data_IF_772450131913
#
_entry.id   IF_772450131913
#
_cell.length_a   1.000
_cell.length_b   1.000
_cell.length_c   1.000
_cell.angle_alpha   90.00
_cell.angle_beta   90.00
_cell.angle_gamma   90.00
#
_symmetry.space_group_name_H-M   'P 1'
#
loop_
_entity.id
_entity.type
_entity.pdbx_description
1 polymer ?
#
# COMPACT_ATOMS: atom_id res chain seq x y z
N UNK A 1 -6.20 -18.23 22.20
CA UNK A 1 -5.73 -17.16 22.00
C UNK A 1 -6.46 -16.68 21.04
N UNK A 2 -6.95 -15.34 20.58
CA UNK A 2 -8.06 -15.03 19.94
C UNK A 2 -7.54 -14.61 18.31
N UNK A 3 -8.55 -14.75 17.47
CA UNK A 3 -7.93 -13.64 16.21
C UNK A 3 -8.79 -12.73 15.45
N UNK A 4 -8.63 -11.67 15.16
CA UNK A 4 -9.56 -10.38 14.38
C UNK A 4 -9.18 -11.01 13.33
N UNK A 5 -10.36 -11.48 11.90
CA UNK A 5 -10.48 -11.24 10.71
C UNK A 5 -11.00 -9.97 9.91
N UNK A 6 -9.78 -9.25 9.80
CA UNK A 6 -10.16 -7.93 8.66
C UNK A 6 -10.21 -8.23 7.63
N UNK A 7 -11.65 -7.58 7.09
CA UNK A 7 -11.84 -7.99 5.66
C UNK A 7 -12.42 -6.57 4.98
N UNK A 8 -11.49 -6.31 3.95
CA UNK A 8 -11.73 -4.54 3.48
C UNK A 8 -12.36 -4.83 2.32
N UNK A 9 -13.97 -4.62 2.40
CA UNK A 9 -15.05 -5.02 1.82
C UNK A 9 -15.26 -3.27 0.82
N UNK A 10 -15.68 -3.43 -0.53
CA UNK A 10 -15.89 -2.95 -1.57
C UNK A 10 -16.63 -3.20 -2.51
N UNK A 11 -18.16 -2.74 -2.40
CA UNK A 11 -19.27 -3.83 -3.73
C UNK A 11 -19.07 -5.22 -3.73
N UNK A 12 -19.26 -5.45 -2.48
CA UNK A 12 -18.73 -6.99 -2.69
C UNK A 12 -20.16 -7.70 -2.03
N UNK A 13 -21.44 -7.06 -2.31
CA UNK A 13 -22.61 -7.40 -2.34
C UNK A 13 -22.82 -8.87 -2.60
N UNK A 14 -22.22 -9.52 -3.20
CA UNK A 14 -22.27 -11.45 -4.13
C UNK A 14 -21.67 -12.07 -2.88
N UNK A 15 -20.45 -11.22 -2.72
CA UNK A 15 -19.14 -12.50 -1.69
C UNK A 15 -19.28 -12.55 -0.03
N UNK A 16 -19.79 -10.87 0.23
CA UNK A 16 -19.78 -11.13 1.69
C UNK A 16 -20.34 -12.33 2.77
N UNK A 17 -21.60 -12.82 2.02
CA UNK A 17 -22.07 -13.75 3.24
C UNK A 17 -22.03 -15.04 2.78
N UNK A 18 -21.16 -15.37 1.66
CA UNK A 18 -20.75 -16.91 1.53
C UNK A 18 -19.04 -16.66 1.65
N UNK A 19 -18.59 -15.85 2.36
CA UNK A 19 -17.17 -15.28 2.90
C UNK A 19 -17.17 -15.77 4.17
N UNK A 20 -18.11 -15.18 4.86
CA UNK A 20 -18.29 -15.30 6.30
C UNK A 20 -18.69 -16.76 6.69
N UNK A 21 -19.46 -17.32 5.63
CA UNK A 21 -20.06 -18.99 5.79
C UNK A 21 -18.79 -19.54 6.18
N UNK A 22 -17.64 -19.33 4.68
CA UNK A 22 -16.43 -20.04 4.73
C UNK A 22 -15.79 -19.96 5.36
N UNK A 23 -15.25 -18.55 6.17
CA UNK A 23 -14.46 -18.39 7.03
C UNK A 23 -14.68 -19.35 8.15
N UNK A 24 -15.87 -18.92 8.75
CA UNK A 24 -16.53 -19.79 9.82
C UNK A 24 -16.13 -21.52 9.55
N UNK A 25 -16.66 -21.91 8.55
CA UNK A 25 -16.47 -23.69 8.15
C UNK A 25 -14.67 -23.51 8.80
N UNK A 26 -14.04 -23.17 7.72
CA UNK A 26 -12.61 -23.15 7.85
C UNK A 26 -11.81 -22.99 9.49
N UNK A 27 -11.65 -21.99 10.21
CA UNK A 27 -11.51 -21.51 11.56
C UNK A 27 -12.06 -22.93 12.06
N UNK A 28 -13.29 -23.16 12.47
CA UNK A 28 -13.93 -24.17 13.02
C UNK A 28 -14.13 -23.94 14.75
N UNK A 29 -12.91 -24.19 15.55
CA UNK A 29 -12.99 -24.42 16.89
C UNK A 29 -11.85 -22.83 16.97
N UNK A 30 -11.14 -22.24 16.07
CA UNK A 30 -10.35 -20.88 16.70
C UNK A 30 -11.25 -20.09 17.21
N UNK A 31 -11.10 -19.40 18.73
CA UNK A 31 -11.73 -18.27 18.42
C UNK A 31 -11.64 -17.30 17.75
N UNK A 32 -12.60 -16.34 16.94
CA UNK A 32 -12.30 -15.58 16.21
C UNK A 32 -13.39 -14.39 15.84
N UNK A 33 -12.91 -13.26 15.91
CA UNK A 33 -14.07 -12.32 15.68
C UNK A 33 -13.95 -11.93 13.93
N UNK A 34 -15.04 -11.27 12.81
CA UNK A 34 -14.63 -10.58 11.82
C UNK A 34 -14.38 -9.11 12.45
N UNK A 35 -14.05 -8.18 11.60
CA UNK A 35 -13.67 -6.87 11.27
C UNK A 35 -14.04 -6.59 9.96
N UNK A 36 -15.03 -6.56 9.56
CA UNK A 36 -15.70 -5.65 7.86
C UNK A 36 -15.58 -4.31 7.78
N UNK A 37 -15.07 -3.85 6.92
CA UNK A 37 -14.63 -2.51 6.63
C UNK A 37 -15.04 -2.09 5.37
N UNK A 38 -16.00 -1.47 5.46
CA UNK A 38 -17.04 -1.23 4.31
C UNK A 38 -16.66 0.28 3.83
N UNK A 39 -15.53 -0.03 2.15
CA UNK A 39 -15.25 1.50 2.35
C UNK A 39 -15.87 2.68 1.47
N UNK A 40 -17.42 2.78 1.76
CA UNK A 40 -18.79 3.22 1.30
C UNK A 40 -18.94 2.55 0.06
N UNK A 41 -19.45 1.42 0.28
CA UNK A 41 -19.36 0.65 -0.94
C UNK A 41 -21.04 1.50 -1.25
N UNK A 42 -21.74 1.38 -2.55
CA UNK A 42 -22.71 1.62 -2.82
C UNK A 42 -23.57 0.70 -3.45
N UNK A 43 -23.28 -0.17 -3.56
CA UNK A 43 -24.22 -1.22 -3.71
C UNK A 43 -25.33 -2.26 -2.04
N UNK A 44 -25.81 -3.30 -2.13
CA UNK A 44 -26.31 -3.81 -1.09
C UNK A 44 -25.08 -4.91 -0.02
N UNK A 45 -24.29 -4.05 0.03
CA UNK A 45 -22.71 -4.43 0.85
C UNK A 45 -23.17 -4.48 2.26
N UNK A 46 -23.05 -2.60 2.60
CA UNK A 46 -23.22 -2.61 3.96
C UNK A 46 -24.50 -3.07 4.43
N UNK A 47 -26.10 -3.35 3.65
CA UNK A 47 -26.99 -4.03 4.43
C UNK A 47 -26.31 -5.54 4.35
N UNK A 48 -26.41 -6.30 3.97
CA UNK A 48 -25.85 -7.59 4.04
C UNK A 48 -24.99 -7.74 5.58
N UNK A 49 -23.85 -7.17 5.12
CA UNK A 49 -23.03 -6.83 6.64
C UNK A 49 -23.62 -6.46 7.85
N UNK A 50 -24.83 -5.68 8.05
CA UNK A 50 -25.69 -5.37 9.16
C UNK A 50 -26.68 -6.60 9.46
N UNK A 51 -27.36 -7.06 8.35
CA UNK A 51 -28.00 -8.67 8.45
C UNK A 51 -27.11 -9.70 8.76
N UNK A 52 -25.90 -9.83 8.56
CA UNK A 52 -24.53 -10.65 9.66
C UNK A 52 -24.54 -10.27 10.55
N UNK A 53 -24.29 -9.04 10.87
CA UNK A 53 -24.01 -8.50 12.64
C UNK A 53 -25.52 -8.94 13.32
N UNK A 54 -26.64 -8.55 13.00
CA UNK A 54 -27.62 -9.07 13.25
C UNK A 54 -27.99 -10.43 14.18
N UNK A 55 -27.10 -11.38 13.39
CA UNK A 55 -27.24 -12.59 13.25
C UNK A 55 -25.93 -13.24 14.40
N UNK A 56 -24.94 -12.35 14.61
CA UNK A 56 -23.85 -12.83 14.78
C UNK A 56 -22.89 -11.71 15.73
N UNK A 57 -23.83 -11.07 16.77
CA UNK A 57 -23.40 -9.48 17.05
C UNK A 57 -22.40 -9.29 17.97
N UNK A 58 -21.90 -11.05 18.75
CA UNK A 58 -20.49 -11.01 19.24
C UNK A 58 -19.38 -11.00 18.51
N UNK A 59 -19.47 -11.54 17.47
CA UNK A 59 -18.21 -11.37 16.56
C UNK A 59 -18.09 -10.94 15.62
N UNK A 60 -19.62 -10.02 14.99
CA UNK A 60 -19.41 -9.83 13.58
C UNK A 60 -19.24 -8.18 13.86
N UNK A 61 -18.09 -7.50 13.20
CA UNK A 61 -18.44 -6.08 13.69
C UNK A 61 -18.20 -5.19 12.24
N UNK A 62 -18.22 -3.96 12.01
CA UNK A 62 -18.88 -3.49 11.50
C UNK A 62 -18.09 -1.81 11.14
N UNK A 63 -17.52 -1.45 10.39
CA UNK A 63 -16.33 0.04 9.77
C UNK A 63 -16.97 0.43 8.75
N UNK A 64 -17.78 1.00 8.73
CA UNK A 64 -17.98 1.87 7.42
C UNK A 64 -18.08 3.35 7.56
N UNK A 65 -17.62 3.46 6.17
CA UNK A 65 -16.88 4.87 6.09
C UNK A 65 -17.91 5.64 4.73
N UNK A 66 -18.09 7.04 5.27
CA UNK A 66 -18.15 8.04 4.40
C UNK A 66 -18.46 7.94 3.25
N UNK A 67 -17.27 7.63 2.40
CA UNK A 67 -16.57 7.64 1.12
C UNK A 67 -16.30 6.56 0.85
N UNK A 68 -15.87 6.19 -0.22
CA UNK A 68 -14.35 5.25 -0.26
C UNK A 68 -13.29 6.23 -0.37
N UNK A 69 -12.22 5.60 0.41
CA UNK A 69 -11.29 6.16 1.12
C UNK A 69 -9.71 5.50 0.70
N UNK A 70 -10.06 3.85 -0.55
CA UNK A 70 -9.62 2.82 -0.50
C UNK A 70 -8.90 1.92 0.55
N UNK A 71 -8.29 0.69 -0.58
CA UNK A 71 -8.15 -0.46 0.02
C UNK A 71 -7.18 -0.17 1.54
N UNK A 72 -5.77 0.72 1.35
CA UNK A 72 -5.04 0.88 2.57
C UNK A 72 -5.57 1.24 3.45
N UNK A 73 -6.53 2.40 3.38
CA UNK A 73 -7.27 3.28 4.57
C UNK A 73 -8.28 2.14 4.96
N UNK A 74 -8.93 0.88 4.47
CA UNK A 74 -9.65 -0.06 5.00
C UNK A 74 -8.67 -0.93 5.67
N UNK A 75 -7.65 -1.52 5.32
CA UNK A 75 -6.45 -2.45 6.27
C UNK A 75 -6.73 -2.03 7.12
N UNK A 76 -6.29 -0.22 7.59
CA UNK A 76 -5.68 0.63 8.22
C UNK A 76 -6.63 0.26 9.76
N UNK A 77 -7.87 0.80 9.06
CA UNK A 77 -9.20 0.77 9.91
C UNK A 77 -8.85 -0.20 10.64
N UNK A 78 -9.44 -1.55 10.04
CA UNK A 78 -9.72 -3.27 10.39
C UNK A 78 -8.28 -2.86 11.65
N UNK A 79 -7.21 -2.94 11.19
CA UNK A 79 -6.13 -2.92 12.37
C UNK A 79 -6.01 -2.13 13.49
N UNK A 80 -6.61 -0.93 13.00
CA UNK A 80 -7.19 0.03 14.27
C UNK A 80 -7.87 -0.61 15.52
N UNK A 81 -8.79 -1.21 14.84
CA UNK A 81 -9.79 -1.48 15.51
C UNK A 81 -9.96 -3.00 16.11
N UNK A 82 -8.89 -3.66 15.76
CA UNK A 82 -8.49 -5.32 16.19
C UNK A 82 -7.66 -4.76 17.40
N UNK A 83 -8.20 -6.01 18.44
CA UNK A 83 -7.66 -6.13 19.75
C UNK A 83 -7.30 -7.59 20.19
N UNK A 84 -7.84 -8.66 19.59
CA UNK A 84 -7.11 -10.08 19.44
C UNK A 84 -5.83 -9.83 19.38
N UNK A 85 -5.12 -11.26 19.64
CA UNK A 85 -3.96 -11.52 20.28
C UNK A 85 -3.36 -11.15 18.72
N UNK A 86 -3.92 -11.89 17.49
CA UNK A 86 -3.98 -11.96 15.96
C UNK A 86 -5.04 -11.07 15.27
N UNK A 87 -4.22 -10.59 14.06
CA UNK A 87 -5.09 -9.94 13.25
C UNK A 87 -4.31 -10.79 12.18
N UNK A 88 -5.57 -10.78 10.78
CA UNK A 88 -5.38 -11.67 9.90
C UNK A 88 -6.02 -10.92 8.78
N UNK A 89 -5.56 -10.29 7.69
CA UNK A 89 -6.32 -9.20 6.38
C UNK A 89 -6.36 -10.33 5.65
N UNK A 90 -7.48 -10.48 5.17
CA UNK A 90 -7.99 -11.48 3.37
C UNK A 90 -9.05 -10.72 3.28
N UNK A 91 -9.29 -10.74 1.56
CA UNK A 91 -9.97 -10.23 0.65
C UNK A 91 -11.17 -10.84 0.61
N UNK A 92 -12.30 -9.98 0.69
CA UNK A 92 -13.38 -11.03 0.44
C UNK A 92 -13.49 -11.51 -0.61
N UNK A 93 -13.49 -11.42 -1.62
CA UNK A 93 -13.25 -12.69 -2.99
C UNK A 93 -13.00 -13.38 -3.00
N UNK A 94 -12.73 -14.19 -2.27
CA UNK A 94 -12.47 -15.77 -1.80
C UNK A 94 -11.62 -16.27 -2.97
N UNK A 95 -10.78 -15.26 -3.38
CA UNK A 95 -9.76 -15.84 -4.28
C UNK A 95 -8.07 -16.34 -3.36
N UNK A 96 -8.30 -15.88 -2.41
CA UNK A 96 -7.72 -16.46 -0.95
C UNK A 96 -8.30 -17.69 0.16
N UNK A 97 -7.96 -19.04 -0.21
CA UNK A 97 -8.42 -19.79 0.53
C UNK A 97 -8.38 -19.86 2.04
N UNK A 98 -9.82 -19.47 2.60
CA UNK A 98 -9.48 -19.48 4.36
C UNK A 98 -8.50 -20.47 4.97
N UNK A 99 -8.81 -21.34 4.38
CA UNK A 99 -7.92 -22.66 5.11
C UNK A 99 -5.90 -21.90 5.51
N UNK A 100 -5.64 -21.22 4.73
CA UNK A 100 -4.47 -20.65 4.89
C UNK A 100 -4.26 -19.73 6.15
N UNK A 101 -5.22 -19.29 6.64
CA UNK A 101 -5.34 -19.24 7.85
C UNK A 101 -5.45 -20.14 9.35
N UNK A 102 -5.57 -20.90 8.93
CA UNK A 102 -5.62 -21.93 10.06
C UNK A 102 -4.03 -22.44 10.00
N UNK A 103 -3.25 -22.49 8.72
CA UNK A 103 -1.83 -22.69 8.82
C UNK A 103 -0.94 -21.91 9.55
N UNK A 104 -1.10 -20.24 8.87
CA UNK A 104 -0.73 -19.22 9.49
C UNK A 104 -1.14 -19.25 10.98
N UNK A 105 -1.78 -19.00 12.04
CA UNK A 105 -2.11 -19.49 13.04
C UNK A 105 -1.22 -20.81 13.75
N UNK A 106 -1.57 -21.73 13.39
CA UNK A 106 -0.62 -22.73 13.61
C UNK A 106 0.98 -22.16 13.81
N UNK A 107 0.97 -21.70 12.38
CA UNK A 107 2.52 -21.75 12.63
C UNK A 107 2.85 -20.67 13.64
N UNK A 108 2.23 -19.12 13.81
CA UNK A 108 2.87 -18.65 14.89
C UNK A 108 2.71 -19.21 15.80
N UNK A 109 1.75 -19.83 16.54
CA UNK A 109 1.78 -20.62 17.53
C UNK A 109 2.91 -21.74 17.72
N UNK A 110 3.62 -22.21 17.08
CA UNK A 110 4.24 -22.79 17.30
C UNK A 110 5.95 -22.11 17.23
N UNK A 111 5.86 -21.03 16.53
CA UNK A 111 7.24 -20.28 16.45
C UNK A 111 7.18 -18.76 16.77
N UNK A 112 7.27 -18.86 18.19
CA UNK A 112 6.72 -17.42 18.82
C UNK A 112 8.19 -16.58 18.49
N UNK A 113 9.53 -16.99 17.82
CA UNK A 113 10.44 -15.70 17.16
C UNK A 113 9.70 -15.25 16.04
N UNK A 114 8.72 -15.59 15.34
CA UNK A 114 7.88 -14.63 14.29
C UNK A 114 6.94 -14.07 14.27
N UNK A 115 6.76 -12.60 14.62
CA UNK A 115 6.05 -11.85 14.63
C UNK A 115 4.79 -11.57 13.38
N UNK A 116 4.86 -12.36 12.26
CA UNK A 116 3.82 -12.24 10.93
C UNK A 116 3.65 -13.52 10.34
N UNK A 117 3.42 -14.19 9.46
CA UNK A 117 2.84 -14.89 8.43
C UNK A 117 2.48 -13.97 7.30
N UNK A 118 3.19 -14.15 5.98
CA UNK A 118 2.98 -13.39 4.84
C UNK A 118 2.67 -14.47 3.89
N UNK A 119 1.55 -14.72 3.41
CA UNK A 119 1.08 -15.48 1.83
C UNK A 119 1.57 -14.91 0.38
N UNK A 120 2.40 -15.32 0.09
CA UNK A 120 2.82 -14.92 -1.61
C UNK A 120 2.02 -16.01 -2.68
N UNK A 121 2.00 -14.80 -3.52
CA UNK A 121 1.11 -15.49 -4.74
C UNK A 121 2.19 -16.27 -5.49
N UNK A 122 1.59 -17.40 -5.93
CA UNK A 122 2.34 -18.70 -7.25
C UNK A 122 2.12 -18.20 -7.95
N UNK A 123 3.29 -17.44 -8.53
CA UNK A 123 3.27 -16.78 -10.08
C UNK A 123 3.79 -17.99 -10.86
N UNK A 124 3.20 -18.40 -12.11
CA UNK A 124 3.81 -19.63 -12.77
C UNK A 124 4.28 -18.50 -14.29
N UNK A 125 4.51 -17.28 -14.21
CA UNK A 125 4.90 -16.53 -15.12
C UNK A 125 5.32 -15.03 -15.09
N UNK A 126 6.32 -14.68 -14.56
CA UNK A 126 6.79 -13.25 -14.09
C UNK A 126 7.09 -12.61 -15.45
N UNK A 127 5.93 -11.48 -16.03
CA UNK A 127 6.29 -10.78 -16.70
C UNK A 127 7.51 -9.80 -16.61
N UNK A 128 8.04 -9.78 -17.71
CA UNK A 128 9.45 -9.19 -17.05
C UNK A 128 9.11 -7.49 -17.01
N UNK A 129 7.82 -6.90 -17.23
CA UNK A 129 7.44 -5.60 -16.36
C UNK A 129 7.61 -5.40 -15.05
N UNK A 130 7.22 -7.28 -14.03
CA UNK A 130 7.11 -7.10 -12.94
C UNK A 130 8.37 -7.20 -12.28
N UNK A 131 9.24 -7.63 -12.67
CA UNK A 131 10.32 -8.24 -12.46
C UNK A 131 11.36 -7.11 -12.78
N UNK A 132 11.25 -6.16 -13.62
CA UNK A 132 11.97 -5.07 -13.50
C UNK A 132 11.06 -4.24 -12.01
N UNK A 133 10.12 -3.50 -12.05
CA UNK A 133 9.25 -2.95 -10.89
C UNK A 133 9.81 -3.62 -9.57
N UNK A 134 9.72 -4.46 -9.32
CA UNK A 134 10.21 -5.29 -7.71
C UNK A 134 11.74 -5.30 -7.93
N UNK A 135 12.60 -5.33 -8.81
CA UNK A 135 14.12 -4.82 -8.92
C UNK A 135 14.69 -3.40 -8.80
N UNK A 136 13.55 -2.62 -9.21
CA UNK A 136 13.89 -0.94 -9.27
C UNK A 136 13.66 -0.59 -7.65
N UNK A 137 12.15 -1.37 -7.16
CA UNK A 137 11.39 -0.63 -5.61
C UNK A 137 12.66 -1.33 -5.12
N UNK A 138 13.10 -2.66 -5.06
CA UNK A 138 13.82 -3.11 -4.31
C UNK A 138 15.55 -2.56 -3.93
N UNK A 139 15.92 -1.61 -5.05
CA UNK A 139 17.07 -0.99 -5.05
C UNK A 139 16.99 0.79 -4.60
N UNK A 140 15.30 1.04 -5.12
CA UNK A 140 15.10 2.24 -5.15
C UNK A 140 14.63 2.92 -3.06
N UNK A 141 13.83 1.81 -2.28
CA UNK A 141 13.64 1.71 -1.26
C UNK A 141 14.63 1.07 -0.86
N UNK A 142 14.95 1.35 0.22
CA UNK A 142 15.42 0.69 1.49
C UNK A 142 14.96 -0.35 2.32
N UNK A 143 13.89 -1.24 1.03
CA UNK A 143 12.74 -1.77 2.08
C UNK A 143 12.88 -3.60 1.21
N UNK A 144 13.04 -4.62 1.97
CA UNK A 144 13.46 -6.04 1.87
C UNK A 144 11.39 -6.30 1.27
N UNK A 145 11.25 -5.98 0.15
CA UNK A 145 9.74 -6.21 -0.47
C UNK A 145 9.48 -7.36 -1.19
N UNK A 146 9.20 -8.72 -0.67
CA UNK A 146 9.11 -10.02 -0.94
C UNK A 146 8.44 -10.08 -2.14
N UNK A 147 9.15 -10.84 -3.40
CA UNK A 147 8.38 -10.48 -4.70
C UNK A 147 7.05 -11.40 -4.66
N UNK A 148 5.57 -11.33 -4.72
CA UNK A 148 4.50 -12.16 -4.71
C UNK A 148 3.92 -11.98 -3.80
N UNK A 149 4.40 -11.13 -2.43
CA UNK A 149 4.02 -10.91 -1.05
C UNK A 149 2.74 -10.21 -1.16
N UNK A 150 1.53 -10.43 -0.98
CA UNK A 150 0.22 -10.32 -0.66
C UNK A 150 -0.25 -9.71 0.46
N UNK A 151 -1.81 -9.09 0.48
CA UNK A 151 -1.72 -8.52 1.80
C UNK A 151 -2.42 -9.50 2.53
N UNK A 152 -2.42 -10.68 2.47
CA UNK A 152 -2.60 -11.60 2.91
C UNK A 152 -2.21 -12.21 4.07
N UNK A 153 -2.40 -11.66 5.28
CA UNK A 153 -1.33 -12.19 6.47
C UNK A 153 -1.62 -12.14 7.70
N UNK A 154 -1.01 -12.38 8.58
CA UNK A 154 -1.49 -12.85 9.93
C UNK A 154 -0.39 -11.97 10.61
N UNK A 155 -0.92 -11.48 11.63
CA UNK A 155 0.26 -10.48 12.46
C UNK A 155 -0.22 -10.84 14.21
N UNK A 156 1.11 -10.55 14.86
CA UNK A 156 0.75 -10.61 16.29
C UNK A 156 0.45 -9.29 16.59
N UNK A 157 0.12 -8.93 18.11
CA UNK A 157 -0.87 -8.20 18.71
C UNK A 157 0.80 -6.91 18.11
N UNK A 158 1.94 -7.28 18.89
CA UNK A 158 3.03 -6.48 18.90
C UNK A 158 3.02 -5.41 17.89
N UNK A 159 3.09 -6.36 16.50
CA UNK A 159 3.34 -5.82 15.66
C UNK A 159 1.95 -4.72 14.49
N UNK A 160 0.93 -5.45 14.85
CA UNK A 160 -0.56 -4.69 15.04
C UNK A 160 -0.17 -2.94 15.58
N UNK A 161 0.10 -3.14 16.91
CA UNK A 161 0.49 -2.13 17.23
C UNK A 161 1.52 -1.17 16.88
N UNK A 162 2.47 -1.58 16.62
CA UNK A 162 3.43 -0.93 15.21
C UNK A 162 3.12 -0.21 13.98
N UNK A 163 2.28 -1.39 13.60
CA UNK A 163 1.72 -0.27 12.21
C UNK A 163 0.54 0.43 12.11
N UNK A 164 -0.22 0.43 13.07
CA UNK A 164 -1.06 1.11 13.43
C UNK A 164 -0.82 2.44 14.40
N UNK A 165 0.57 2.67 14.67
CA UNK A 165 1.49 4.13 15.82
C UNK A 165 1.97 5.15 14.25
N UNK A 166 1.69 4.41 13.51
CA UNK A 166 2.21 5.09 12.38
C UNK A 166 0.77 5.80 11.50
N UNK A 167 1.22 6.94 11.90
CA UNK A 167 0.18 8.28 10.95
C UNK A 167 0.31 8.77 9.69
N UNK A 168 1.17 7.71 9.07
CA UNK A 168 1.50 7.99 7.28
C UNK A 168 -0.28 8.38 6.75
N UNK A 169 -0.45 9.15 5.87
CA UNK A 169 -1.50 9.98 5.06
C UNK A 169 -1.53 9.28 4.12
N UNK A 170 -0.59 8.78 3.12
CA UNK A 170 0.18 7.89 1.80
C UNK A 170 0.68 6.67 2.56
N UNK A 171 -0.32 5.82 2.84
CA UNK A 171 -0.47 4.59 3.10
C UNK A 171 -0.55 3.76 1.77
N UNK A 172 0.83 3.04 2.10
CA UNK A 172 1.39 1.86 1.19
C UNK A 172 1.86 0.65 2.28
N UNK A 173 0.58 -0.32 2.28
CA UNK A 173 0.54 -0.91 3.25
C UNK A 173 2.12 -1.85 3.18
N UNK A 174 2.40 -2.76 1.94
CA UNK A 174 3.62 -3.81 1.95
C UNK A 174 4.98 -3.07 2.47
N UNK A 175 5.12 -1.63 1.86
CA UNK A 175 5.88 -0.75 2.35
C UNK A 175 5.85 -0.69 4.26
N UNK A 176 4.98 -0.12 4.49
CA UNK A 176 4.70 -0.16 6.28
C UNK A 176 5.29 -1.74 7.03
N UNK A 177 4.49 -3.00 6.47
CA UNK A 177 4.89 -4.33 6.94
C UNK A 177 6.09 -4.51 7.33
N UNK A 178 6.72 -3.93 6.01
CA UNK A 178 8.66 -3.88 6.25
C UNK A 178 9.15 -3.39 6.77
N UNK A 179 8.76 -1.44 6.79
CA UNK A 179 9.68 -0.95 7.52
C UNK A 179 9.36 -1.04 8.78
N UNK A 180 8.17 -1.51 9.45
CA UNK A 180 8.20 -1.71 10.92
C UNK A 180 9.34 -3.07 11.51
N UNK A 181 10.30 -3.69 10.73
CA UNK A 181 11.07 -4.60 10.61
C UNK A 181 10.88 -5.67 11.42
N UNK A 182 10.04 -6.23 11.69
CA UNK A 182 9.64 -7.27 12.80
C UNK A 182 9.75 -9.00 11.96
N UNK A 183 9.66 -9.68 11.90
CA UNK A 183 10.43 -11.13 11.97
C UNK A 183 9.27 -12.18 11.18
N UNK A 184 9.01 -11.82 9.44
CA UNK A 184 8.03 -12.43 8.92
C UNK A 184 8.90 -13.71 8.16
N UNK A 185 7.21 -14.85 8.47
CA UNK A 185 7.68 -15.94 7.78
C UNK A 185 6.92 -15.80 6.02
N UNK A 186 7.41 -16.05 4.97
CA UNK A 186 6.62 -16.05 3.83
C UNK A 186 6.39 -17.90 3.41
N UNK A 187 5.21 -17.55 3.36
CA UNK A 187 4.69 -18.73 2.57
C UNK A 187 3.90 -18.46 1.31
N UNK A 188 3.82 -19.79 0.60
CA UNK A 188 3.07 -19.21 -0.87
C UNK A 188 1.75 -19.98 -0.49
N UNK A 189 1.08 -19.64 -1.59
CA UNK A 189 -0.58 -19.85 -1.53
C UNK A 189 -0.62 -20.09 -3.32
N UNK A 190 -2.01 -20.62 -3.75
CA UNK A 190 -2.32 -21.27 -4.71
C UNK A 190 -3.58 -19.90 -5.45
N UNK A 191 -3.53 -18.78 -6.08
CA UNK A 191 -4.96 -18.42 -6.17
C UNK A 191 -6.01 -19.18 -7.19
N UNK A 192 -6.68 -18.96 -6.07
CA UNK A 192 -8.14 -19.88 -7.09
C UNK A 192 -9.11 -18.91 -7.82
N UNK A 193 -9.46 -19.32 -9.12
CA UNK A 193 -10.21 -18.83 -10.15
C UNK A 193 -11.44 -18.00 -9.60
N UNK A 194 -11.59 -16.83 -10.00
CA UNK A 194 -12.93 -15.57 -9.33
C UNK A 194 -13.97 -16.36 -9.62
N UNK A 195 -14.62 -16.58 -8.80
CA UNK A 195 -16.38 -16.91 -8.64
C UNK A 195 -16.95 -15.83 -9.77
N UNK A 196 -16.62 -14.75 -9.64
CA UNK A 196 -17.18 -13.27 -10.03
C UNK A 196 -16.90 -11.89 -9.95
N UNK A 197 -16.71 -11.60 -11.13
CA UNK A 197 -16.63 -9.78 -10.69
C UNK A 197 -14.99 -9.37 -12.01
N UNK A 198 -15.11 -8.47 -12.58
CA UNK A 198 -13.71 -7.98 -13.65
C UNK A 198 -12.79 -7.59 -12.78
N UNK A 199 -11.79 -7.55 -13.35
CA UNK A 199 -10.29 -7.04 -13.08
C UNK A 199 -10.51 -5.90 -13.29
N UNK A 200 -10.61 -4.67 -12.04
CA UNK A 200 -10.58 -3.68 -11.41
C UNK A 200 -9.70 -2.78 -12.38
N UNK A 201 -7.72 -3.40 -12.48
CA UNK A 201 -6.66 -3.01 -12.56
C UNK A 201 -6.14 -2.21 -13.98
N UNK A 202 -5.70 -1.78 -13.88
CA UNK A 202 -5.49 -0.92 -15.54
C UNK A 202 -3.93 -0.45 -15.45
N UNK A 203 -3.15 -0.80 -16.73
CA UNK A 203 -1.44 -0.77 -16.81
C UNK A 203 -1.29 1.07 -16.10
N UNK A 204 -2.28 1.64 -16.43
CA UNK A 204 -1.71 3.08 -16.27
C UNK A 204 -2.07 3.18 -14.05
N UNK A 205 -3.13 2.51 -13.70
CA UNK A 205 -3.32 2.26 -12.26
C UNK A 205 -2.02 1.65 -11.84
N UNK A 206 -1.56 0.51 -12.51
CA UNK A 206 -0.42 -0.28 -12.00
C UNK A 206 0.70 0.69 -11.65
N UNK A 207 1.14 1.22 -12.61
CA UNK A 207 2.02 2.11 -13.30
C UNK A 207 2.00 3.34 -12.27
N UNK A 208 1.21 4.06 -11.64
CA UNK A 208 0.95 4.89 -10.62
C UNK A 208 0.95 4.65 -9.37
N UNK A 209 0.51 3.27 -8.87
CA UNK A 209 0.59 3.00 -7.72
C UNK A 209 1.89 2.64 -7.70
N UNK A 210 2.57 2.19 -8.54
CA UNK A 210 4.32 1.71 -7.96
C UNK A 210 5.14 3.15 -8.15
N UNK A 211 4.34 4.05 -8.63
CA UNK A 211 5.12 5.28 -8.24
C UNK A 211 5.22 6.37 -7.29
N UNK A 212 3.47 5.89 -6.83
CA UNK A 212 3.52 6.24 -5.66
C UNK A 212 4.01 5.74 -4.42
N UNK A 213 4.19 4.68 -4.37
CA UNK A 213 5.27 3.56 -3.53
C UNK A 213 6.73 3.83 -3.62
N UNK A 214 7.09 4.00 -4.51
CA UNK A 214 8.82 4.44 -4.82
C UNK A 214 8.91 6.15 -4.38
N UNK A 215 8.07 6.89 -4.20
CA UNK A 215 7.90 8.10 -3.67
C UNK A 215 7.36 8.67 -2.40
N UNK A 216 6.70 7.20 -1.54
CA UNK A 216 6.29 7.24 -0.62
C UNK A 216 7.84 6.94 0.34
N UNK A 217 8.53 6.09 -0.04
CA UNK A 217 9.52 5.51 1.22
C UNK A 217 11.11 5.49 0.00
N UNK A 218 11.46 6.89 -0.75
CA UNK A 218 12.61 6.93 -1.51
C UNK A 218 12.64 8.24 -1.92
N UNK A 219 13.91 8.41 -1.10
CA UNK A 219 14.48 10.17 -1.84
C UNK A 219 14.96 9.96 -3.05
N UNK A 220 15.53 8.71 -3.38
CA UNK A 220 16.50 8.31 -4.53
C UNK A 220 16.38 9.40 -6.26
N UNK A 221 14.91 9.28 -6.18
CA UNK A 221 14.38 9.90 -7.25
C UNK A 221 15.12 11.61 -7.32
N UNK A 222 14.74 12.17 -6.01
CA UNK A 222 15.53 13.39 -5.71
C UNK A 222 17.16 13.78 -5.93
N UNK A 223 17.82 12.28 -5.13
CA UNK A 223 19.58 12.28 -5.49
C UNK A 223 19.53 12.15 -6.82
N UNK A 224 18.76 11.14 -7.65
CA UNK A 224 19.01 11.34 -8.78
C UNK A 224 19.18 12.51 -9.76
N UNK A 225 17.71 13.61 -10.01
CA UNK A 225 17.98 14.57 -10.26
C UNK A 225 18.79 15.84 -10.02
N UNK A 226 19.49 15.75 -8.75
CA UNK A 226 20.75 16.39 -8.21
C UNK A 226 21.88 15.82 -8.81
N UNK A 227 22.30 14.70 -9.04
CA UNK A 227 23.36 14.23 -9.59
C UNK A 227 23.76 14.64 -11.31
N UNK A 228 22.48 14.16 -11.77
CA UNK A 228 22.27 14.94 -13.30
C UNK A 228 22.37 15.95 -13.25
N UNK A 229 21.59 17.47 -12.15
CA UNK A 229 22.21 18.50 -12.51
C UNK A 229 23.07 18.81 -12.23
N UNK A 230 24.21 18.35 -11.27
CA UNK A 230 25.45 18.70 -11.24
C UNK A 230 26.28 18.14 -12.35
N UNK A 231 26.21 16.69 -12.73
CA UNK A 231 26.62 16.26 -13.83
C UNK A 231 26.56 17.48 -14.95
N UNK A 232 25.35 17.90 -15.47
CA UNK A 232 25.19 18.64 -16.69
C UNK A 232 26.07 20.44 -16.51
N UNK A 233 25.76 20.85 -15.64
CA UNK A 233 26.28 22.12 -15.19
C UNK A 233 27.80 21.68 -15.13
N UNK A 234 28.32 20.74 -14.32
CA UNK A 234 29.92 20.38 -14.88
C UNK A 234 30.28 19.98 -16.30
N UNK A 235 29.69 19.73 -17.09
CA UNK A 235 29.99 19.79 -18.61
C UNK A 235 29.92 20.76 -19.28
N UNK A 236 28.49 21.56 -18.78
CA UNK A 236 28.00 23.00 -19.41
C UNK A 236 29.48 24.25 -19.16
N UNK A 237 29.74 24.13 -17.91
CA UNK A 237 30.69 25.05 -17.35
C UNK A 237 31.87 24.28 -18.35
N UNK A 238 32.71 23.53 -18.39
CA UNK A 238 33.47 22.87 -19.23
C UNK A 238 33.57 23.47 -20.79
N UNK A 239 32.39 23.00 -21.51
CA UNK A 239 31.62 23.89 -22.95
C UNK A 239 32.03 24.98 -22.96
N UNK A 240 31.80 25.87 -21.86
CA UNK A 240 31.71 27.03 -21.75
C UNK A 240 33.24 27.80 -22.08
N UNK A 241 34.29 27.24 -21.04
CA UNK A 241 35.32 27.51 -20.89
C UNK A 241 36.38 27.37 -22.90
N UNK A 242 35.97 26.12 -23.88
CA UNK A 242 36.01 26.00 -24.66
C UNK A 242 35.83 26.61 -25.25
N UNK A 243 34.52 27.28 -25.47
CA UNK A 243 33.62 28.55 -26.29
C UNK A 243 34.89 29.62 -26.24
N UNK A 244 34.89 30.06 -24.72
CA UNK A 244 35.41 31.31 -24.93
C UNK A 244 36.91 30.96 -25.34
N UNK A 245 37.47 29.97 -24.80
CA UNK A 245 39.06 29.96 -25.90
C UNK A 245 39.25 30.09 -26.92
N UNK A 246 38.39 28.93 -27.80
CA UNK A 246 38.22 29.36 -28.90
C UNK A 246 38.08 30.94 -29.50
N UNK A 247 36.82 31.29 -29.15
CA UNK A 247 36.72 32.84 -29.00
C UNK A 247 37.82 33.83 -29.32
N UNK A 248 38.96 33.63 -28.49
CA UNK A 248 40.47 34.51 -28.35
C UNK A 248 40.98 33.89 -29.25
N UNK A 249 41.21 32.31 -29.78
CA UNK A 249 42.25 32.34 -30.48
C UNK A 249 41.54 32.33 -31.99
N UNK A 250 40.58 31.79 -32.56
CA UNK A 250 40.06 31.94 -33.87
C UNK A 250 38.79 33.01 -34.39
N UNK A 251 38.76 33.98 -33.07
CA UNK A 251 37.56 34.79 -33.46
C UNK A 251 35.99 34.08 -33.28
N UNK A 252 35.12 35.10 -33.50
CA UNK A 252 33.52 34.94 -33.16
C UNK A 252 33.02 34.44 -34.41
N UNK A 253 32.93 32.80 -34.78
CA UNK A 253 32.05 32.60 -36.56
C UNK A 253 30.65 33.04 -35.93
N UNK A 254 29.91 33.06 -35.87
CA UNK A 254 28.06 32.81 -35.70
C UNK A 254 26.87 32.16 -36.62
N UNK A 255 27.47 30.57 -36.71
CA UNK A 255 26.10 30.34 -37.64
C UNK A 255 25.52 29.04 -36.63
N UNK A 256 25.57 28.67 -35.60
CA UNK A 256 24.55 28.11 -35.32
C UNK A 256 23.70 28.37 -34.30
N UNK A 257 22.77 29.13 -34.59
CA UNK A 257 21.30 29.03 -33.92
C UNK A 257 20.37 27.88 -33.60
N UNK A 258 20.87 26.91 -34.54
CA UNK A 258 20.07 25.14 -34.27
C UNK A 258 20.63 24.33 -33.27
N UNK A 259 22.19 24.34 -33.11
CA UNK A 259 23.19 23.82 -32.22
C UNK A 259 22.57 24.22 -30.87
N UNK A 260 21.87 25.70 -30.38
CA UNK A 260 21.61 26.57 -29.53
C UNK A 260 20.43 26.39 -29.10
N UNK A 261 19.18 26.50 -29.77
CA UNK A 261 18.29 26.08 -29.62
C UNK A 261 17.87 24.61 -29.55
N UNK A 262 18.66 23.51 -29.84
CA UNK A 262 18.82 22.27 -29.03
C UNK A 262 18.79 22.22 -28.03
N UNK A 263 20.02 22.91 -27.68
CA UNK A 263 20.45 22.65 -26.12
C UNK A 263 20.20 23.43 -25.19
N UNK A 264 19.00 24.47 -25.32
CA UNK A 264 18.13 25.31 -24.79
C UNK A 264 16.94 24.23 -24.82
N UNK A 265 16.31 23.92 -25.74
CA UNK A 265 15.12 23.03 -25.66
C UNK A 265 15.31 21.59 -24.98
N UNK A 266 16.25 20.71 -24.45
CA UNK A 266 17.01 19.75 -24.07
C UNK A 266 17.12 20.01 -22.88
N UNK A 267 17.68 20.92 -22.11
CA UNK A 267 18.42 21.96 -20.79
C UNK A 267 16.36 22.11 -19.86
N UNK A 268 15.74 22.77 -20.73
CA UNK A 268 13.98 23.63 -20.22
C UNK A 268 13.34 21.98 -19.99
N UNK A 269 13.18 21.06 -21.51
CA UNK A 269 12.79 20.05 -20.79
C UNK A 269 13.29 19.09 -19.77
N UNK A 270 14.59 19.08 -19.55
CA UNK A 270 15.25 18.47 -18.30
C UNK A 270 14.75 18.91 -16.79
N UNK A 271 14.67 20.53 -16.74
CA UNK A 271 14.37 21.19 -15.78
C UNK A 271 12.59 20.79 -15.40
N UNK A 272 11.89 20.80 -16.48
CA UNK A 272 10.55 20.66 -16.06
C UNK A 272 10.41 18.97 -15.38
N UNK A 273 11.31 18.02 -16.17
CA UNK A 273 11.33 16.62 -15.54
C UNK A 273 11.55 17.07 -13.90
N UNK A 274 12.64 17.47 -13.58
CA UNK A 274 13.24 17.61 -12.19
C UNK A 274 12.08 18.51 -11.27
N UNK A 275 11.33 19.47 -11.81
CA UNK A 275 10.71 20.05 -11.48
C UNK A 275 9.30 19.65 -11.26
N UNK A 276 8.69 18.38 -12.13
CA UNK A 276 7.89 17.58 -12.10
C UNK A 276 8.17 16.56 -10.95
N UNK A 277 9.12 16.34 -11.03
CA UNK A 277 9.69 14.86 -9.37
C UNK A 277 9.44 15.96 -8.02
N UNK A 278 9.95 17.01 -8.25
CA UNK A 278 10.27 17.82 -6.96
C UNK A 278 8.33 18.29 -6.71
N UNK A 279 7.64 18.37 -7.50
CA UNK A 279 6.28 19.05 -7.60
C UNK A 279 5.71 17.43 -6.87
N UNK A 280 5.63 16.54 -7.06
CA UNK A 280 5.34 14.78 -6.51
C UNK A 280 5.77 14.98 -5.19
N UNK A 281 7.03 15.09 -4.77
CA UNK A 281 7.17 15.27 -3.38
C UNK A 281 6.40 16.20 -2.19
N UNK A 282 6.54 17.49 -2.93
CA UNK A 282 5.80 18.34 -2.14
C UNK A 282 4.68 18.66 -2.02
N UNK A 283 4.25 18.00 -3.14
CA UNK A 283 2.23 17.56 -2.87
C UNK A 283 2.10 16.59 -2.01
N UNK A 284 2.93 15.21 -2.07
CA UNK A 284 2.84 14.28 -0.67
C UNK A 284 3.04 14.87 0.54
N UNK A 285 4.22 15.46 0.77
CA UNK A 285 4.20 16.84 2.11
C UNK A 285 3.29 17.62 2.39
N UNK A 286 2.63 18.19 1.57
CA UNK A 286 1.21 19.29 1.42
C UNK A 286 0.28 17.74 1.99
N UNK A 287 0.06 16.62 1.37
CA UNK A 287 -1.04 16.04 1.95
C UNK A 287 -0.57 15.69 3.92
N UNK A 288 0.26 15.13 4.22
CA UNK A 288 0.42 15.09 5.18
C UNK A 288 0.70 16.03 6.23
N UNK A 289 0.92 17.11 5.77
CA UNK A 289 1.27 19.03 6.35
C UNK A 289 -0.80 19.33 7.02
N UNK A 290 -1.34 18.43 6.10
CA UNK A 290 -2.90 18.56 6.68
C UNK A 290 -3.62 18.43 7.13
N UNK A 291 -2.56 17.29 8.17
CA UNK A 291 -3.24 16.20 9.32
C UNK A 291 -4.45 16.14 8.99
N UNK A 292 -5.38 15.78 7.70
CA UNK A 292 -6.42 14.79 7.86
C UNK A 292 -6.28 13.47 8.16
N UNK A 293 -7.51 12.98 8.81
CA UNK A 293 -7.78 11.47 8.86
C UNK A 293 -7.67 10.60 7.77
N UNK A 294 -7.10 9.76 7.80
CA UNK A 294 -6.88 8.75 7.07
C UNK A 294 -8.20 8.17 6.48
N UNK A 295 -8.91 8.21 6.99
CA UNK A 295 -10.57 7.54 6.41
C UNK A 295 -11.16 8.44 7.72
N UNK A 296 -12.74 8.50 7.70
CA UNK A 296 -14.36 9.14 8.08
C UNK A 296 -15.16 7.96 8.24
N UNK A 297 -15.17 7.48 9.34
CA UNK A 297 -16.19 6.18 9.73
C UNK A 297 -17.92 7.53 9.68
N UNK A 298 -18.89 6.47 8.78
CA UNK A 298 -19.98 6.66 9.00
C UNK A 298 -20.94 6.42 10.10
N UNK A 299 -20.20 4.72 10.32
CA UNK A 299 -20.76 3.69 11.24
C UNK A 299 -20.27 3.58 11.80
N UNK A 300 -20.18 3.06 13.26
CA UNK A 300 -19.26 1.60 13.67
C UNK A 300 -20.48 0.75 14.64
N UNK A 301 -20.12 -0.45 14.21
CA UNK A 301 -21.66 -1.33 14.97
C UNK A 301 -20.50 -1.82 15.04
N UNK A 302 -20.81 -2.65 16.33
CA UNK A 302 -20.16 -4.33 17.55
C UNK A 302 -18.96 -3.68 17.93
N UNK A 303 -18.90 -2.58 18.41
CA UNK A 303 -17.81 -2.02 19.05
C UNK A 303 -18.40 -1.17 20.51
N UNK A 304 -17.38 -1.27 21.73
CA UNK A 304 -17.50 -0.79 22.97
C UNK A 304 -17.46 0.60 22.90
N UNK A 305 -18.10 1.30 23.64
CA UNK A 305 -18.89 2.74 23.87
C UNK A 305 -16.89 3.44 24.12
N UNK A 306 -16.69 3.10 25.06
CA UNK A 306 -15.62 2.68 26.00
C UNK A 306 -14.26 3.30 24.79
N UNK A 307 -14.49 2.05 23.63
CA UNK A 307 -13.22 1.62 22.53
C UNK A 307 -13.41 3.27 21.71
N UNK A 308 -14.49 3.85 20.81
CA UNK A 308 -15.03 4.67 20.20
C UNK A 308 -14.22 5.73 20.62
N UNK A 309 -14.12 6.34 22.05
CA UNK A 309 -13.88 7.81 22.81
C UNK A 309 -12.13 7.35 22.95
N UNK A 310 -11.96 6.27 23.14
CA UNK A 310 -10.09 6.52 23.02
C UNK A 310 -9.09 6.56 21.50
N UNK A 311 -10.06 6.38 20.36
CA UNK A 311 -9.32 5.99 19.25
C UNK A 311 -10.24 7.51 18.41
N UNK A 312 -11.49 7.86 18.98
CA UNK A 312 -11.78 8.89 17.85
C UNK A 312 -11.05 10.39 18.61
N UNK A 313 -10.89 10.34 19.73
CA UNK A 313 -9.74 11.47 20.44
C UNK A 313 -7.87 11.57 19.04
N UNK A 314 -7.83 10.54 18.20
CA UNK A 314 -6.53 10.62 17.75
C UNK A 314 -7.09 11.14 16.08
N UNK A 315 -8.28 11.08 16.08
CA UNK A 315 -8.67 11.22 14.34
C UNK A 315 -9.65 12.68 14.54
N UNK A 316 -9.49 13.83 15.16
CA UNK A 316 -10.35 14.82 15.39
C UNK A 316 -9.14 16.22 15.65
#
# INVERSE_FOLDING_TARGET
MKLDVIVPSYNEEENVVNFYEKVNEALGDIKHNFIFVDDGSKDKTLKKLKELHEKDDERVKIVSFSKNFGKEAAIYAGLLHSTSDYACIIDCDLQQNPNYMVKMYKFLNENPDYDSVCMCQKQHKKRFFQRCFYNIMGKLSNMDIVDGASDFRMFRRNMVNSIVSLDEKNRFSKGIFSYVGFKTYYDSYKVEERKGGTTKWNKVKLFNYAFDGIVAFSTKPLRFATYTGVLTSFAAFIYLIVIIVKAIVKGIDTPDYSSLMCVMLFLGGLQLIFLGILGEYLGKTYNETKNRPIYIAKEEIGFDEDYLWKNCGKNV
#
